data_IF_100407922154
#
_entry.id   IF_100407922154
#
_cell.length_a   1.000
_cell.length_b   1.000
_cell.length_c   1.000
_cell.angle_alpha   90.00
_cell.angle_beta   90.00
_cell.angle_gamma   90.00
#
_symmetry.space_group_name_H-M   'P 1'
#
loop_
_entity.id
_entity.type
_entity.pdbx_description
1 polymer ?
#
# COMPACT_ATOMS: atom_id res chain seq x y z
N UNK A 1 -11.12 -5.02 -1.48
CA UNK A 1 -10.41 -4.97 -2.92
C UNK A 1 -9.19 -4.25 -3.11
N UNK A 2 -7.94 -5.46 -3.43
CA UNK A 2 -6.79 -5.08 -2.96
C UNK A 2 -6.43 -4.70 -4.80
N UNK A 3 -5.82 -3.22 -5.63
CA UNK A 3 -5.59 -3.00 -6.50
C UNK A 3 -4.28 -2.89 -7.04
N UNK A 4 -3.87 -2.94 -8.50
CA UNK A 4 -2.18 -3.15 -8.32
C UNK A 4 -2.00 -1.38 -8.39
N UNK A 5 -0.89 -0.96 -8.01
CA UNK A 5 -0.54 0.16 -7.10
C UNK A 5 -0.93 0.60 -5.75
N UNK A 6 -1.95 -0.29 -5.48
CA UNK A 6 -2.19 0.09 -4.21
C UNK A 6 -1.17 -0.49 -3.35
N UNK A 7 -1.13 -0.68 -2.07
CA UNK A 7 0.35 -1.09 -1.01
C UNK A 7 -0.55 -1.57 0.10
N UNK A 8 0.38 -2.81 0.93
CA UNK A 8 -0.33 -2.98 2.18
C UNK A 8 0.77 -3.55 3.26
N UNK A 9 0.46 -3.12 4.21
CA UNK A 9 1.25 -2.80 5.63
C UNK A 9 0.78 -3.93 6.38
N UNK A 10 1.92 -4.86 7.28
CA UNK A 10 2.03 -5.47 8.26
C UNK A 10 2.55 -5.31 9.54
N UNK A 11 2.02 -6.17 10.50
CA UNK A 11 2.19 -5.26 12.16
C UNK A 11 3.77 -5.93 12.20
N UNK A 12 4.31 -6.18 11.22
CA UNK A 12 6.01 -6.10 11.69
C UNK A 12 6.33 -4.95 10.86
N UNK A 13 5.51 -4.32 10.29
CA UNK A 13 6.64 -2.74 9.74
C UNK A 13 6.88 -3.13 8.43
N UNK A 14 6.09 -4.06 7.75
CA UNK A 14 6.58 -4.14 6.26
C UNK A 14 5.65 -3.79 5.45
N UNK A 15 6.14 -3.03 4.22
CA UNK A 15 4.97 -2.51 2.94
C UNK A 15 5.15 -3.18 1.63
N UNK A 16 4.32 -3.63 1.51
CA UNK A 16 4.27 -4.74 0.21
C UNK A 16 3.86 -3.87 -0.87
N UNK A 17 3.59 -3.36 -2.12
CA UNK A 17 2.99 -2.95 -3.34
C UNK A 17 1.96 -4.11 -3.88
N UNK A 18 0.83 -4.05 -4.20
CA UNK A 18 -0.19 -4.97 -4.68
C UNK A 18 -0.20 -5.52 -6.28
N UNK A 19 0.33 -6.27 -6.78
CA UNK A 19 0.84 -6.87 -8.23
C UNK A 19 -0.43 -7.10 -9.22
N UNK A 20 -1.32 -8.06 -8.44
CA UNK A 20 -2.89 -8.40 -9.25
C UNK A 20 -3.83 -8.07 -7.90
N UNK A 21 -5.24 -8.75 -8.84
CA UNK A 21 -6.40 -7.80 -7.86
C UNK A 21 -6.67 -9.75 -7.56
N UNK A 22 -6.34 -10.50 -7.75
CA UNK A 22 -6.51 -11.79 -7.54
C UNK A 22 -6.01 -12.32 -6.28
N UNK A 23 -6.48 -13.19 -5.42
CA UNK A 23 -6.63 -13.34 -4.00
C UNK A 23 -6.14 -14.97 -4.75
N UNK A 24 -5.21 -15.44 -3.91
CA UNK A 24 -4.64 -16.96 -4.24
C UNK A 24 -4.80 -17.18 -2.54
N UNK A 25 -5.68 -18.54 -2.42
CA UNK A 25 -5.25 -19.35 -0.96
C UNK A 25 -5.57 -18.17 0.63
N UNK A 26 -6.67 -17.05 0.17
CA UNK A 26 -6.22 -16.15 0.89
C UNK A 26 -5.50 -15.14 1.44
N UNK A 27 -4.27 -15.28 0.19
CA UNK A 27 -3.51 -13.95 0.37
C UNK A 27 -3.60 -13.17 -0.68
N UNK A 28 -2.84 -11.76 -0.93
CA UNK A 28 -3.14 -11.04 -1.71
C UNK A 28 -1.45 -11.16 -2.31
N UNK A 29 -1.61 -11.10 -3.58
CA UNK A 29 -0.35 -11.65 -4.46
C UNK A 29 0.41 -9.98 -4.04
N UNK A 30 1.33 -9.93 -3.85
CA UNK A 30 2.52 -8.71 -3.36
C UNK A 30 4.19 -8.50 -3.77
N UNK A 31 4.90 -7.39 -3.62
CA UNK A 31 6.28 -8.01 -3.53
C UNK A 31 6.35 -6.52 -2.44
N UNK A 32 7.59 -7.16 -1.48
CA UNK A 32 7.98 -6.06 -0.30
C UNK A 32 8.40 -5.00 -1.05
N UNK A 33 8.72 -3.83 -0.85
CA UNK A 33 9.03 -2.17 -1.22
C UNK A 33 9.75 -1.44 0.09
N UNK A 34 9.20 -1.78 1.59
CA UNK A 34 9.68 -1.05 2.90
C UNK A 34 10.18 -1.53 3.61
N UNK A 35 11.01 -1.88 4.55
CA UNK A 35 10.63 -2.11 6.06
C UNK A 35 10.85 -1.19 6.85
N UNK A 36 10.39 -1.16 7.89
CA UNK A 36 10.42 -0.21 9.04
C UNK A 36 11.87 0.09 9.66
N UNK A 37 12.59 0.82 9.72
CA UNK A 37 13.62 0.79 10.16
C UNK A 37 13.86 2.27 11.13
N UNK A 38 13.94 2.81 12.31
CA UNK A 38 14.28 3.02 12.84
C UNK A 38 15.10 4.59 12.75
N UNK A 39 14.36 5.54 12.04
CA UNK A 39 13.77 6.75 12.87
C UNK A 39 12.00 6.66 11.44
N UNK A 40 12.74 5.50 10.26
CA UNK A 40 11.45 5.57 9.11
C UNK A 40 11.59 4.41 8.51
N UNK A 41 11.23 4.79 6.96
CA UNK A 41 10.86 3.21 6.33
C UNK A 41 12.20 2.88 5.51
N UNK A 42 13.05 1.79 5.03
CA UNK A 42 13.60 2.01 4.27
C UNK A 42 13.54 1.02 2.63
N UNK A 43 13.29 2.09 1.71
CA UNK A 43 13.02 1.01 0.12
C UNK A 43 13.68 0.00 0.05
N UNK A 44 13.44 -1.70 -0.40
CA UNK A 44 13.96 -2.18 -1.00
C UNK A 44 13.86 -2.69 -1.85
N UNK A 45 14.70 -3.32 -3.23
CA UNK A 45 14.32 -4.10 -3.95
C UNK A 45 14.48 -5.71 -4.34
N UNK A 46 14.01 -5.87 -5.55
CA UNK A 46 13.41 -7.72 -5.54
C UNK A 46 14.70 -8.59 -4.67
N UNK A 47 15.66 -8.54 -4.61
CA UNK A 47 16.73 -9.38 -4.43
C UNK A 47 16.88 -9.21 -2.64
N UNK A 48 16.87 -7.99 -2.09
CA UNK A 48 17.35 -7.66 -1.06
C UNK A 48 16.20 -7.94 -0.10
N UNK A 49 15.04 -7.95 -0.88
CA UNK A 49 13.24 -8.53 -0.23
C UNK A 49 13.61 -9.77 0.06
N UNK A 50 13.66 -10.41 -0.56
CA UNK A 50 13.71 -12.19 -1.21
C UNK A 50 14.10 -12.73 -0.19
N UNK A 51 15.89 -12.14 0.45
CA UNK A 51 16.59 -12.29 1.10
C UNK A 51 16.15 -11.88 2.40
N UNK A 52 15.49 -10.74 2.51
CA UNK A 52 15.30 -10.32 3.94
C UNK A 52 13.86 -11.53 4.49
N UNK A 53 13.30 -11.54 3.14
CA UNK A 53 11.81 -12.23 3.51
C UNK A 53 12.27 -13.74 4.15
N UNK A 54 13.41 -14.78 3.30
CA UNK A 54 13.52 -15.75 3.28
C UNK A 54 14.14 -16.10 5.00
N UNK A 55 14.81 -15.18 5.66
CA UNK A 55 15.53 -14.81 6.62
C UNK A 55 14.82 -14.78 8.11
N UNK A 56 13.82 -14.18 7.76
CA UNK A 56 12.58 -12.97 8.78
C UNK A 56 11.51 -13.77 8.48
N UNK A 57 10.93 -14.05 7.59
CA UNK A 57 9.43 -14.00 7.40
C UNK A 57 9.04 -14.74 5.82
N UNK A 58 9.63 -16.14 6.41
CA UNK A 58 9.62 -16.87 5.06
C UNK A 58 7.99 -17.12 4.74
N UNK A 59 7.49 -17.40 5.79
CA UNK A 59 6.01 -17.24 5.27
C UNK A 59 5.06 -16.46 4.34
N UNK A 60 5.87 -15.34 3.80
CA UNK A 60 5.27 -13.98 2.91
C UNK A 60 5.92 -15.12 1.64
N UNK A 61 6.88 -15.59 1.07
CA UNK A 61 7.12 -16.29 0.29
C UNK A 61 6.35 -17.00 -0.17
N UNK A 62 5.48 -16.84 -2.14
CA UNK A 62 4.98 -17.78 -2.42
C UNK A 62 5.09 -17.83 -3.56
N UNK A 63 4.91 -19.16 -4.06
CA UNK A 63 4.56 -19.31 -5.71
C UNK A 63 3.31 -19.53 -6.31
N UNK A 64 2.76 -18.66 -6.96
CA UNK A 64 1.59 -18.41 -7.99
C UNK A 64 1.68 -19.55 -9.13
N UNK A 65 1.09 -20.17 -9.04
CA UNK A 65 0.56 -21.28 -10.01
C UNK A 65 -0.18 -20.46 -11.29
N UNK A 66 -0.61 -18.99 -11.06
CA UNK A 66 -1.19 -18.55 -12.18
C UNK A 66 -0.49 -17.74 -12.84
N UNK A 67 1.03 -17.15 -12.76
CA UNK A 67 1.44 -16.41 -12.81
C UNK A 67 3.23 -17.76 -13.40
N UNK A 68 3.22 -18.66 -12.55
CA UNK A 68 4.31 -19.35 -12.71
C UNK A 68 5.33 -19.13 -12.23
N UNK A 69 5.25 -18.33 -11.41
CA UNK A 69 6.52 -17.20 -10.83
C UNK A 69 6.57 -17.35 -8.80
N UNK A 70 7.72 -17.02 -8.65
CA UNK A 70 7.54 -16.61 -6.85
C UNK A 70 7.80 -14.97 -7.20
N UNK A 71 7.01 -15.29 -5.97
CA UNK A 71 6.79 -13.31 -5.21
C UNK A 71 6.29 -13.80 -4.20
N UNK A 72 5.80 -12.32 -3.72
CA UNK A 72 5.37 -12.82 -2.27
C UNK A 72 3.71 -12.76 -1.81
N UNK A 73 3.40 -13.15 -0.86
CA UNK A 73 1.58 -13.13 -0.28
C UNK A 73 1.87 -13.12 0.59
N UNK A 74 0.76 -11.96 1.02
CA UNK A 74 0.48 -11.60 2.43
C UNK A 74 -1.25 -12.31 2.81
N UNK A 75 -1.18 -13.06 3.54
CA UNK A 75 -2.75 -13.26 4.21
C UNK A 75 -3.62 -12.42 4.72
N UNK A 76 -4.75 -12.17 4.56
CA UNK A 76 -5.94 -10.88 3.82
C UNK A 76 -5.60 -10.63 6.09
N UNK A 77 -5.80 -11.37 6.72
CA UNK A 77 -6.26 -11.18 8.12
C UNK A 77 -4.79 -10.49 8.70
N UNK A 78 -3.75 -10.83 7.98
CA UNK A 78 -2.08 -10.14 9.04
C UNK A 78 -2.02 -8.51 7.66
N UNK A 79 -2.88 -8.01 7.24
CA UNK A 79 -2.90 -6.68 6.58
C UNK A 79 -3.45 -6.02 7.75
N UNK A 80 -2.91 -5.17 8.32
CA UNK A 80 -2.93 -4.37 9.13
C UNK A 80 -3.61 -2.96 8.65
N UNK A 81 -3.17 -2.48 7.55
CA UNK A 81 -3.79 -1.30 6.96
C UNK A 81 -3.27 -1.40 5.74
N UNK A 82 -4.30 -1.14 4.45
CA UNK A 82 -4.39 -0.88 3.08
C UNK A 82 -4.37 0.68 2.61
N UNK A 83 -3.16 1.31 2.06
CA UNK A 83 -2.96 1.89 1.56
C UNK A 83 -3.01 1.92 0.31
N UNK A 84 -4.23 2.98 -0.31
CA UNK A 84 -5.13 3.53 -1.63
C UNK A 84 -5.14 4.80 -2.22
N UNK A 85 -3.74 5.02 -3.05
CA UNK A 85 -3.39 6.18 -2.99
C UNK A 85 -4.12 7.20 -3.96
N UNK A 86 -4.68 6.25 -4.90
CA UNK A 86 -5.63 6.65 -5.96
C UNK A 86 -6.72 7.21 -4.97
N UNK A 87 -7.71 6.54 -4.23
CA UNK A 87 -8.03 7.10 -3.45
C UNK A 87 -8.04 8.42 -2.64
N UNK A 88 -6.58 8.45 -2.00
CA UNK A 88 -6.44 9.50 -1.53
C UNK A 88 -6.34 10.62 -2.03
N UNK A 89 -5.55 10.88 -3.47
CA UNK A 89 -5.70 11.69 -3.92
C UNK A 89 -6.86 12.31 -4.05
N UNK A 90 -7.86 11.80 -4.81
CA UNK A 90 -9.44 12.25 -4.94
C UNK A 90 -9.85 12.88 -3.39
N UNK A 91 -9.56 12.35 -2.56
CA UNK A 91 -9.95 12.85 -1.06
C UNK A 91 -9.35 14.52 -1.15
N UNK A 92 -7.82 14.77 -1.71
CA UNK A 92 -6.98 15.60 -1.68
C UNK A 92 -7.58 16.74 -2.70
N UNK A 93 -8.02 16.29 -4.00
CA UNK A 93 -8.79 17.09 -4.77
C UNK A 93 -10.17 17.47 -4.57
N UNK A 94 -10.75 17.33 -4.07
CA UNK A 94 -12.36 17.21 -3.18
C UNK A 94 -12.01 17.66 -2.27
N UNK A 95 -11.35 17.86 -1.18
CA UNK A 95 -11.07 18.92 -0.09
C UNK A 95 -10.50 20.32 -0.72
N UNK A 96 -9.71 20.50 -1.65
CA UNK A 96 -9.20 21.69 -1.98
C UNK A 96 -10.42 22.53 -3.00
N UNK A 97 -11.24 21.34 -3.71
CA UNK A 97 -11.96 22.15 -4.35
C UNK A 97 -13.31 22.99 -3.40
N UNK A 98 -13.49 22.80 -2.71
CA UNK A 98 -14.29 23.02 -1.25
C UNK A 98 -13.59 23.90 -0.36
N UNK A 99 -12.16 24.18 -0.66
CA UNK A 99 -11.84 25.36 0.30
C UNK A 99 -11.49 26.76 -0.60
N UNK A 100 -12.20 26.58 -2.14
CA UNK A 100 -12.19 27.54 -2.81
C UNK A 100 -13.56 28.78 -2.85
N UNK A 101 -14.30 27.90 -2.11
CA UNK A 101 -15.92 28.52 -2.01
C UNK A 101 -16.40 29.56 -0.36
N UNK A 102 -15.48 29.51 0.61
CA UNK A 102 -15.87 29.70 1.73
C UNK A 102 -14.75 30.98 1.84
N UNK A 103 -14.23 31.98 0.92
CA UNK A 103 -13.36 33.25 1.02
C UNK A 103 -14.50 34.54 0.21
N UNK A 104 -15.10 33.78 -0.42
CA UNK A 104 -16.12 35.10 -1.20
C UNK A 104 -17.22 35.77 -0.93
N UNK A 105 -17.92 35.13 0.26
CA UNK A 105 -18.96 35.76 0.62
C UNK A 105 -18.63 36.81 1.98
N UNK A 106 -17.61 37.14 2.29
CA UNK A 106 -17.11 38.15 3.35
C UNK A 106 -16.90 39.57 2.55
N UNK A 107 -17.30 40.19 1.49
CA UNK A 107 -17.24 41.21 1.19
C UNK A 107 -17.94 42.12 0.48
N UNK A 108 -19.49 42.29 0.46
CA UNK A 108 -20.51 42.87 0.77
C UNK A 108 -21.17 43.46 1.71
N UNK A 109 -21.07 44.29 2.59
CA UNK A 109 -21.76 44.63 3.42
C UNK A 109 -20.82 45.95 4.51
N UNK A 110 -20.20 47.12 3.41
CA UNK A 110 -19.90 48.19 3.75
C UNK A 110 -20.40 49.22 2.66
N UNK A 111 -21.26 49.61 2.15
CA UNK A 111 -21.60 51.02 3.07
C UNK A 111 -21.20 51.99 1.88
#
# INVERSE_FOLDING_TARGET
>A
MFLSKDFIETAEGLIFAVVSQDIEQGKVLCFLRYVKNSPGWKKVTTEPANAFLKQHYPDYLHYSPVLDAHLHAVAIDRIVKHHQPKQRLQQIMLANQQTTLATDYADKSAG
#
